data_IF_816362466490
#
_entry.id   IF_816362466490
#
_cell.length_a   1.000
_cell.length_b   1.000
_cell.length_c   1.000
_cell.angle_alpha   90.00
_cell.angle_beta   90.00
_cell.angle_gamma   90.00
#
_symmetry.space_group_name_H-M   'P 1'
#
loop_
_entity.id
_entity.type
_entity.pdbx_description
1 polymer ?
#
# COMPACT_ATOMS: atom_id res chain seq x y z
N UNK A 1 23.68 15.13 -13.10
CA UNK A 1 22.29 14.62 -13.98
C UNK A 1 21.22 14.29 -13.26
N UNK A 2 20.38 15.39 -13.79
CA UNK A 2 18.45 14.90 -13.52
C UNK A 2 17.90 13.14 -14.05
N UNK A 3 18.50 12.35 -13.50
CA UNK A 3 18.12 11.21 -13.72
C UNK A 3 16.50 11.53 -13.96
N UNK A 4 15.81 11.78 -15.54
CA UNK A 4 14.42 11.44 -16.16
C UNK A 4 13.53 10.50 -15.19
N UNK A 5 12.46 10.46 -14.94
CA UNK A 5 11.99 8.80 -14.43
C UNK A 5 11.51 8.11 -15.93
N UNK A 6 11.38 7.12 -16.11
CA UNK A 6 11.09 6.45 -17.18
C UNK A 6 9.70 6.59 -17.52
N UNK A 7 9.11 6.30 -18.88
CA UNK A 7 7.77 6.46 -18.83
C UNK A 7 6.53 5.66 -17.95
N UNK A 8 7.41 4.36 -18.38
CA UNK A 8 6.53 3.73 -17.36
C UNK A 8 6.56 4.00 -15.89
N UNK A 9 7.44 4.38 -15.35
CA UNK A 9 6.87 5.15 -13.83
C UNK A 9 6.69 6.11 -13.76
N UNK A 10 6.31 6.77 -14.54
CA UNK A 10 5.57 8.19 -14.77
C UNK A 10 4.22 7.72 -14.97
N UNK A 11 3.97 6.82 -16.03
CA UNK A 11 2.22 6.48 -16.35
C UNK A 11 1.93 5.32 -14.69
N UNK A 12 2.93 4.68 -13.91
CA UNK A 12 2.46 3.78 -12.67
C UNK A 12 2.16 5.06 -11.88
N UNK A 13 3.44 6.04 -11.72
CA UNK A 13 2.83 7.02 -10.68
C UNK A 13 1.21 7.84 -10.99
N UNK A 14 1.07 8.08 -12.49
CA UNK A 14 -0.58 8.23 -12.74
C UNK A 14 -1.48 8.01 -11.88
N UNK A 15 -1.45 6.73 -12.54
CA UNK A 15 -2.41 5.75 -12.14
C UNK A 15 -2.30 5.90 -10.83
N UNK A 16 -1.46 5.72 -9.71
CA UNK A 16 -1.57 5.60 -8.51
C UNK A 16 -2.29 6.85 -8.21
N UNK A 17 -1.74 7.78 -8.33
CA UNK A 17 -2.22 9.13 -7.80
C UNK A 17 -3.40 9.08 -7.90
N UNK A 18 -4.76 8.63 -9.35
CA UNK A 18 -5.45 8.57 -9.12
C UNK A 18 -6.80 8.13 -8.00
N UNK A 19 -5.61 7.29 -7.30
CA UNK A 19 -6.10 6.65 -6.57
C UNK A 19 -6.42 7.59 -4.85
N UNK A 20 -5.77 8.43 -4.70
CA UNK A 20 -5.18 9.02 -3.81
C UNK A 20 -5.71 10.49 -4.03
N UNK A 21 -7.14 10.87 -4.31
CA UNK A 21 -7.64 11.91 -4.71
C UNK A 21 -7.61 13.27 -3.53
N UNK A 22 -7.08 12.93 -2.25
CA UNK A 22 -6.56 13.83 -1.33
C UNK A 22 -5.04 14.41 -1.51
N UNK A 23 -4.45 13.88 -2.50
CA UNK A 23 -3.02 14.62 -3.25
C UNK A 23 -3.47 15.17 -4.08
N UNK A 24 -3.76 14.81 -5.29
CA UNK A 24 -4.07 15.89 -6.12
C UNK A 24 -3.86 17.05 -6.68
N UNK A 25 -4.16 17.66 -5.41
CA UNK A 25 -3.96 19.01 -5.63
C UNK A 25 -2.74 19.63 -5.25
N UNK A 26 -1.97 18.92 -4.98
CA UNK A 26 -0.57 19.10 -4.83
C UNK A 26 0.50 18.31 -5.29
N UNK A 27 1.38 19.29 -4.89
CA UNK A 27 3.46 19.34 -5.64
C UNK A 27 3.54 18.17 -4.98
N UNK A 28 3.35 17.06 -5.67
CA UNK A 28 4.68 16.01 -4.83
C UNK A 28 5.66 16.24 -5.40
N UNK A 29 7.17 16.31 -5.23
CA UNK A 29 8.15 15.48 -5.83
C UNK A 29 8.81 14.31 -5.65
N UNK A 30 9.04 13.65 -6.52
CA UNK A 30 9.47 12.34 -6.78
C UNK A 30 10.77 12.23 -7.06
N UNK A 31 11.68 11.62 -6.17
CA UNK A 31 13.04 11.07 -6.30
C UNK A 31 13.51 9.46 -6.54
N UNK A 32 14.74 9.90 -6.63
CA UNK A 32 15.29 8.27 -6.30
C UNK A 32 15.93 8.11 -5.60
N UNK A 33 15.85 6.47 -4.67
CA UNK A 33 16.70 5.65 -3.65
C UNK A 33 17.37 4.71 -4.24
N UNK A 34 18.23 4.28 -4.05
CA UNK A 34 19.51 3.33 -4.09
C UNK A 34 18.94 2.17 -3.02
N UNK A 35 19.06 2.67 -1.92
CA UNK A 35 19.03 2.19 -0.19
C UNK A 35 17.72 1.55 -0.04
N UNK A 36 16.81 1.94 0.25
CA UNK A 36 14.85 1.71 0.54
C UNK A 36 14.50 1.84 -0.75
N UNK A 37 13.62 0.51 -0.70
CA UNK A 37 11.99 0.86 -1.66
C UNK A 37 11.37 1.79 -2.39
N UNK A 38 10.94 2.66 -0.98
CA UNK A 38 10.73 3.92 -1.12
C UNK A 38 10.74 4.76 0.27
N UNK A 39 10.64 6.07 0.36
CA UNK A 39 10.49 6.98 1.66
C UNK A 39 9.80 8.08 1.27
N UNK A 40 8.95 8.82 2.25
CA UNK A 40 8.11 9.95 2.13
C UNK A 40 8.76 10.40 3.51
N UNK A 41 8.39 12.29 2.34
CA UNK A 41 8.51 13.26 3.70
C UNK A 41 7.67 14.40 3.51
N UNK A 42 7.68 14.52 4.45
CA UNK A 42 6.34 15.81 4.33
C UNK A 42 6.71 16.94 5.87
N UNK A 43 7.41 18.22 5.22
CA UNK A 43 7.92 18.93 5.97
C UNK A 43 7.23 19.29 7.11
N UNK A 44 7.53 19.65 8.33
CA UNK A 44 6.46 20.28 9.52
C UNK A 44 6.51 21.81 9.20
N UNK A 45 6.97 22.25 8.78
CA UNK A 45 6.14 24.08 8.68
C UNK A 45 5.32 24.39 7.81
N UNK A 46 4.78 25.18 7.94
CA UNK A 46 2.94 25.52 7.49
C UNK A 46 3.48 26.98 6.74
N UNK A 47 4.39 27.13 6.14
CA UNK A 47 4.96 28.59 5.82
C UNK A 47 5.94 28.01 4.37
N UNK A 48 5.94 28.17 3.58
CA UNK A 48 6.17 28.05 2.41
C UNK A 48 5.65 25.64 1.62
N UNK A 49 5.30 26.02 0.77
CA UNK A 49 4.32 25.36 -0.20
C UNK A 49 5.55 24.07 0.13
N UNK A 50 4.82 23.12 1.02
CA UNK A 50 5.29 22.04 1.92
C UNK A 50 5.39 20.90 0.64
N UNK A 51 6.50 20.63 0.25
CA UNK A 51 7.00 19.61 -0.80
C UNK A 51 7.06 18.42 -0.48
N UNK A 52 5.65 17.56 -0.45
CA UNK A 52 5.82 16.68 -0.49
C UNK A 52 6.57 15.53 -1.13
N UNK A 53 7.28 14.45 -0.33
CA UNK A 53 8.89 14.21 -1.59
C UNK A 53 8.53 12.54 -1.07
N UNK A 54 8.05 11.71 -2.56
CA UNK A 54 8.79 10.24 -2.29
C UNK A 54 9.88 9.92 -2.89
N UNK A 55 10.59 9.09 -2.74
CA UNK A 55 11.78 8.52 -3.06
C UNK A 55 11.85 7.16 -3.84
N UNK A 56 11.69 6.44 -4.64
CA UNK A 56 11.62 5.37 -5.08
C UNK A 56 12.61 4.14 -5.68
N UNK A 57 12.31 3.33 -5.37
CA UNK A 57 13.75 2.78 -6.04
C UNK A 57 13.40 1.50 -7.32
N UNK A 58 13.21 2.73 -8.92
CA UNK A 58 12.70 2.59 -9.94
C UNK A 58 12.95 1.15 -10.56
N UNK A 59 14.00 0.57 -10.05
CA UNK A 59 14.54 -0.88 -10.96
C UNK A 59 13.28 -2.32 -10.45
N UNK A 60 12.87 -1.84 -9.26
CA UNK A 60 12.26 -2.89 -8.53
C UNK A 60 10.60 -2.54 -8.57
N UNK A 61 10.40 -1.69 -8.95
CA UNK A 61 9.04 -0.30 -8.68
C UNK A 61 7.63 -1.34 -9.02
N UNK A 62 7.20 -1.39 -8.19
CA UNK A 62 5.88 -2.06 -7.98
C UNK A 62 4.63 -0.63 -7.51
N UNK A 63 3.11 -0.63 -8.10
CA UNK A 63 1.88 -0.04 -7.35
C UNK A 63 2.36 -0.04 -5.85
N UNK A 64 2.39 -1.32 -5.41
CA UNK A 64 2.53 -1.56 -3.75
C UNK A 64 3.24 -0.91 -3.30
N UNK A 65 4.62 -0.85 -3.54
CA UNK A 65 5.28 0.12 -2.92
C UNK A 65 4.71 1.45 -3.44
N UNK A 66 4.93 2.09 -4.40
CA UNK A 66 4.33 3.42 -5.06
C UNK A 66 2.72 3.76 -4.12
N UNK A 67 2.00 2.98 -3.37
CA UNK A 67 0.44 3.40 -2.37
C UNK A 67 0.98 3.53 -1.53
N UNK A 68 1.91 2.19 -1.58
CA UNK A 68 2.83 2.50 0.34
C UNK A 68 3.45 3.99 0.67
N UNK A 69 4.47 4.63 -0.02
CA UNK A 69 5.12 5.91 -0.11
C UNK A 69 3.80 6.79 0.07
N UNK A 70 2.63 6.87 -1.23
CA UNK A 70 1.53 7.90 -1.28
C UNK A 70 0.97 7.82 0.44
N UNK A 71 0.22 6.75 0.98
CA UNK A 71 0.11 6.26 2.36
C UNK A 71 0.75 7.01 3.32
N UNK A 72 1.89 6.75 3.43
CA UNK A 72 2.89 7.85 3.91
C UNK A 72 2.34 9.15 4.10
N UNK A 73 2.52 9.83 2.91
CA UNK A 73 2.32 10.99 2.56
C UNK A 73 1.11 11.72 3.46
N UNK A 74 -0.09 11.13 3.19
CA UNK A 74 -1.27 11.10 3.87
C UNK A 74 -1.05 11.13 5.70
N UNK A 75 -0.25 9.81 5.87
CA UNK A 75 0.07 9.68 7.54
C UNK A 75 0.20 11.55 7.96
N UNK A 76 1.70 11.66 7.43
CA UNK A 76 2.11 13.09 7.83
C UNK A 76 0.76 14.51 7.65
N UNK A 77 0.27 14.00 6.39
CA UNK A 77 -0.31 15.13 6.37
C UNK A 77 -1.57 15.40 7.31
N UNK A 78 -2.00 14.00 8.14
CA UNK A 78 -2.93 14.23 8.93
C UNK A 78 -2.73 14.39 10.39
N UNK A 79 -1.37 14.50 10.24
CA UNK A 79 -0.53 14.55 11.08
C UNK A 79 -0.38 16.82 11.58
N UNK A 80 -0.10 16.72 10.22
CA UNK A 80 0.33 18.80 10.30
C UNK A 80 -0.98 19.02 10.90
N UNK A 81 -2.46 18.49 10.12
CA UNK A 81 -3.14 18.90 10.29
C UNK A 81 -3.76 19.39 12.14
N UNK A 82 -3.39 18.18 12.35
CA UNK A 82 -3.86 17.98 14.09
C UNK A 82 -3.31 18.97 14.89
N UNK A 83 -1.74 19.54 14.39
CA UNK A 83 -1.34 21.24 14.92
C UNK A 83 -2.09 22.26 15.50
N UNK A 84 -3.65 22.20 14.19
CA UNK A 84 -4.27 23.21 14.06
C UNK A 84 -5.13 22.72 14.46
N UNK A 85 -6.16 21.18 14.30
CA UNK A 85 -7.78 21.39 15.11
C UNK A 85 -7.97 19.92 15.51
N UNK A 86 -7.97 19.64 16.38
CA UNK A 86 -7.79 18.90 17.77
C UNK A 86 -9.20 17.53 17.16
N UNK A 87 -10.06 18.20 16.73
CA UNK A 87 -11.54 17.46 17.07
C UNK A 87 -11.91 16.49 15.69
N UNK A 88 -11.40 16.30 14.62
CA UNK A 88 -11.23 15.28 13.85
C UNK A 88 -10.61 14.26 13.47
N UNK A 89 -11.03 13.23 14.78
CA UNK A 89 -9.77 12.27 14.67
C UNK A 89 -10.18 11.20 13.96
N UNK A 90 -10.98 10.81 13.31
CA UNK A 90 -11.64 9.19 12.96
C UNK A 90 -11.22 8.58 11.41
N UNK A 91 -11.66 10.07 10.61
CA UNK A 91 -10.91 9.88 9.24
C UNK A 91 -9.63 9.25 9.30
N UNK A 92 -8.56 10.01 10.47
CA UNK A 92 -7.32 9.54 10.62
C UNK A 92 -6.22 8.11 9.73
N UNK A 93 -5.50 7.71 8.92
CA UNK A 93 -4.83 7.08 9.00
C UNK A 93 -3.53 6.86 10.26
N UNK A 94 -3.77 6.29 10.69
CA UNK A 94 -2.75 5.97 12.42
C UNK A 94 -1.38 5.97 11.10
N UNK A 95 -0.38 6.51 12.20
CA UNK A 95 1.05 6.45 11.91
C UNK A 95 1.60 4.90 11.97
N UNK A 96 2.38 4.43 10.83
CA UNK A 96 3.14 3.33 10.90
C UNK A 96 3.36 2.33 9.31
N UNK A 97 4.16 1.37 9.52
CA UNK A 97 4.60 0.87 8.29
C UNK A 97 3.39 -0.15 8.45
N UNK A 98 2.53 -0.92 8.94
CA UNK A 98 1.61 -1.42 9.10
C UNK A 98 0.58 -1.00 8.82
N UNK A 99 0.44 0.23 8.61
CA UNK A 99 -1.12 0.95 8.71
C UNK A 99 -1.13 1.26 7.09
N UNK A 100 0.30 1.72 6.86
CA UNK A 100 0.75 2.01 5.39
C UNK A 100 0.09 0.68 4.25
N UNK A 101 0.93 -0.68 4.74
CA UNK A 101 0.28 -1.68 3.79
C UNK A 101 -1.12 -2.18 3.98
N UNK A 102 -1.67 -1.67 5.21
CA UNK A 102 -2.74 -1.98 5.09
C UNK A 102 -4.30 -0.87 4.27
N UNK A 103 -4.04 0.45 4.83
CA UNK A 103 -4.06 0.83 3.93
C UNK A 103 -3.99 0.90 2.52
N UNK A 104 -2.98 0.83 1.96
CA UNK A 104 -2.36 0.85 0.19
C UNK A 104 -3.33 -0.33 -0.24
N UNK A 105 -3.27 -1.69 0.58
CA UNK A 105 -3.92 -2.86 -0.18
C UNK A 105 -5.57 -2.34 -0.02
N UNK A 106 -6.57 -2.03 1.19
CA UNK A 106 -7.75 -1.67 1.01
C UNK A 106 -8.05 -0.47 0.17
N UNK A 107 -7.19 0.72 -0.17
CA UNK A 107 -7.72 1.81 -1.19
C UNK A 107 -7.93 1.11 -2.59
N UNK A 108 -7.27 0.05 -3.23
CA UNK A 108 -7.14 -0.56 -4.65
C UNK A 108 -6.67 -1.42 -5.09
N UNK A 109 -7.12 -2.42 -5.92
CA UNK A 109 -6.87 -3.46 -6.38
C UNK A 109 -5.55 -3.46 -7.20
N UNK A 110 -5.56 -2.29 -7.43
CA UNK A 110 -3.68 -2.15 -8.67
C UNK A 110 -2.90 -2.45 -7.34
N UNK A 111 -2.61 -2.03 -5.99
CA UNK A 111 -1.78 -2.01 -4.99
C UNK A 111 -1.47 -3.61 -5.17
N UNK A 112 -2.32 -4.55 -5.04
CA UNK A 112 -2.09 -5.84 -5.23
C UNK A 112 -1.33 -6.74 -5.76
N UNK A 113 -0.40 -5.46 -6.92
CA UNK A 113 0.89 -6.60 -7.44
C UNK A 113 2.01 -6.68 -7.21
N UNK A 114 2.04 -6.24 -6.11
CA UNK A 114 3.70 -7.08 -4.66
C UNK A 114 3.15 -7.98 -3.60
N UNK A 115 3.31 -8.35 -2.28
CA UNK A 115 3.30 -8.98 -1.20
C UNK A 115 3.11 -7.38 -0.56
N UNK A 116 2.59 -7.09 0.49
CA UNK A 116 2.99 -6.56 1.44
C UNK A 116 3.82 -6.73 2.43
N UNK A 117 5.15 -5.38 2.72
CA UNK A 117 6.65 -5.56 3.61
C UNK A 117 6.17 -5.93 4.78
N UNK A 118 5.95 -5.15 5.56
CA UNK A 118 5.21 -5.36 6.70
C UNK A 118 3.67 -5.86 7.57
N UNK A 119 3.18 -6.20 7.25
CA UNK A 119 2.01 -7.39 7.35
C UNK A 119 2.85 -8.07 7.80
N UNK A 120 2.80 -9.28 8.47
CA UNK A 120 2.89 -10.75 8.77
C UNK A 120 2.16 -11.44 8.05
N UNK A 121 2.89 -12.41 6.70
CA UNK A 121 2.02 -13.37 6.28
C UNK A 121 3.09 -13.84 6.52
N UNK A 122 2.16 -15.28 6.47
CA UNK A 122 2.89 -16.73 6.12
C UNK A 122 3.39 -16.80 4.81
N UNK A 123 4.82 -17.85 4.92
CA UNK A 123 5.00 -18.02 3.75
C UNK A 123 4.67 -18.67 2.70
N UNK A 124 3.44 -19.67 2.81
CA UNK A 124 2.67 -19.88 1.48
C UNK A 124 2.36 -19.06 1.02
N UNK A 125 1.72 -18.33 1.28
CA UNK A 125 0.32 -16.58 1.20
C UNK A 125 1.33 -15.70 0.48
N UNK A 126 2.46 -15.50 1.04
CA UNK A 126 4.09 -14.71 0.29
C UNK A 126 4.22 -15.13 -0.69
N UNK A 127 4.59 -16.81 -0.91
CA UNK A 127 5.08 -16.89 -2.03
C UNK A 127 3.91 -17.15 -3.18
N UNK A 128 2.59 -17.47 -2.92
CA UNK A 128 1.59 -17.49 -3.98
C UNK A 128 0.50 -16.07 -3.95
N UNK A 129 1.45 -15.31 -3.76
CA UNK A 129 0.99 -13.79 -3.54
C UNK A 129 -0.27 -13.86 -4.21
N UNK A 130 -0.64 -13.98 -5.70
CA UNK A 130 -1.13 -13.57 -6.99
C UNK A 130 -2.28 -14.31 -6.76
N UNK A 131 -2.61 -15.46 -5.82
CA UNK A 131 -3.56 -16.55 -5.48
C UNK A 131 -4.49 -15.89 -4.46
N UNK A 132 -3.45 -15.16 -3.33
CA UNK A 132 -4.29 -14.92 -2.13
C UNK A 132 -4.71 -13.41 -2.05
N UNK A 133 -4.02 -12.23 -3.39
CA UNK A 133 -4.18 -11.00 -2.82
C UNK A 133 -5.42 -10.27 -2.85
N UNK A 134 -6.48 -11.02 -3.22
CA UNK A 134 -7.56 -10.21 -3.66
C UNK A 134 -8.15 -10.60 -1.89
N UNK A 135 -7.86 -12.04 -1.65
CA UNK A 135 -8.68 -12.27 -0.71
C UNK A 135 -7.55 -11.41 0.54
N UNK A 136 -6.75 -11.10 1.09
CA UNK A 136 -5.80 -10.15 1.85
C UNK A 136 -6.01 -9.09 1.88
N UNK A 137 -6.60 -8.47 0.91
CA UNK A 137 -7.42 -6.67 0.39
C UNK A 137 -8.60 -6.85 0.93
N UNK A 138 -9.23 -7.91 0.60
CA UNK A 138 -10.53 -8.04 1.17
C UNK A 138 -10.80 -7.75 2.79
N UNK A 139 -9.65 -8.52 3.36
CA UNK A 139 -9.45 -8.53 4.87
C UNK A 139 -8.40 -7.20 5.53
N UNK A 140 -7.67 -6.67 4.56
CA UNK A 140 -7.46 -5.41 5.10
C UNK A 140 -8.49 -4.47 4.75
N UNK A 141 -9.83 -3.98 4.00
CA UNK A 141 -10.77 -3.56 4.27
C UNK A 141 -11.41 -3.99 5.38
N UNK A 142 -11.91 -4.96 5.35
CA UNK A 142 -12.77 -5.35 6.87
C UNK A 142 -11.29 -5.17 8.03
N UNK A 143 -10.59 -5.08 7.94
CA UNK A 143 -9.88 -4.69 9.55
C UNK A 143 -9.74 -3.58 9.47
N UNK A 144 -10.63 -2.50 8.57
CA UNK A 144 -10.47 -1.12 8.72
C UNK A 144 -11.62 -0.34 8.85
N UNK A 145 -12.30 -1.18 9.24
CA UNK A 145 -14.17 -1.23 9.41
C UNK A 145 -13.98 -1.56 10.62
N UNK A 146 -13.53 -2.98 10.79
CA UNK A 146 -13.02 -3.29 12.28
C UNK A 146 -12.70 -2.53 13.27
N UNK A 147 -11.38 -1.58 12.86
CA UNK A 147 -10.71 -0.54 13.16
C UNK A 147 -11.49 0.70 14.43
N UNK A 148 -12.75 0.62 13.75
CA UNK A 148 -14.14 1.90 13.92
C UNK A 148 -14.47 1.51 15.67
N UNK A 149 -14.29 -0.39 16.15
CA UNK A 149 -14.47 0.09 17.43
C UNK A 149 -13.78 -1.10 18.26
N UNK A 150 -12.74 -1.58 17.15
CA UNK A 150 -11.44 -2.83 18.07
C UNK A 150 -10.22 -2.27 17.49
N UNK A 151 -9.72 -2.14 19.11
CA UNK A 151 -7.95 -1.72 19.24
C UNK A 151 -6.93 -2.08 18.26
N UNK A 152 -7.41 -3.81 18.37
CA UNK A 152 -6.13 -4.86 18.17
C UNK A 152 -6.75 -5.82 16.75
N UNK A 153 -7.32 -4.37 15.64
CA UNK A 153 -7.82 -4.84 14.28
C UNK A 153 -6.19 -5.62 13.79
N UNK A 154 -5.31 -5.01 13.78
CA UNK A 154 -4.34 -5.12 13.08
C UNK A 154 -3.62 -7.00 13.40
N UNK A 155 -4.03 -7.60 14.65
CA UNK A 155 -3.35 -8.18 15.53
C UNK A 155 -4.71 -9.37 15.13
N UNK A 156 -5.85 -8.90 14.84
CA UNK A 156 -7.12 -9.59 14.16
C UNK A 156 -7.15 -9.78 12.64
N UNK A 157 -6.37 -9.00 11.70
CA UNK A 157 -6.11 -9.29 10.32
C UNK A 157 -4.95 -10.41 10.11
N UNK A 158 -3.72 -10.50 10.90
CA UNK A 158 -2.69 -11.21 10.68
C UNK A 158 -3.54 -12.50 10.99
N UNK A 159 -4.01 -12.89 12.31
CA UNK A 159 -5.02 -14.37 12.65
C UNK A 159 -5.90 -14.20 11.55
N UNK A 160 -6.49 -13.36 10.85
CA UNK A 160 -7.10 -13.89 9.88
C UNK A 160 -6.65 -14.26 8.15
N UNK A 161 -5.59 -13.83 8.62
CA UNK A 161 -4.53 -14.31 6.88
C UNK A 161 -3.92 -15.57 7.46
N UNK A 162 -3.69 -15.66 8.57
CA UNK A 162 -2.66 -16.95 9.18
C UNK A 162 -4.01 -18.50 8.37
N UNK A 163 -5.33 -18.28 9.23
CA UNK A 163 -6.12 -18.90 8.78
C UNK A 163 -6.57 -19.23 7.04
N UNK A 164 -6.27 -18.42 5.99
CA UNK A 164 -6.25 -18.21 4.83
C UNK A 164 -5.52 -19.26 4.15
N UNK A 165 -4.20 -19.90 4.55
CA UNK A 165 -3.05 -20.17 5.02
C UNK A 165 -3.50 -21.45 4.80
N UNK A 166 -4.22 -21.79 6.34
CA UNK A 166 -4.98 -23.12 6.50
C UNK A 166 -5.58 -23.89 5.90
N UNK A 167 -6.59 -23.08 4.93
CA UNK A 167 -7.92 -23.48 4.17
C UNK A 167 -6.74 -24.37 3.36
N UNK A 168 -7.76 -25.86 2.77
CA UNK A 168 -7.36 -26.52 1.82
C UNK A 168 -7.47 -25.79 0.36
N UNK A 169 -6.59 -25.82 0.09
CA UNK A 169 -6.14 -24.95 -1.73
C UNK A 169 -7.64 -26.14 -2.09
N UNK A 170 -8.83 -25.46 -2.37
CA UNK A 170 -9.79 -26.24 -3.44
C UNK A 170 -8.67 -26.18 -4.93
N UNK A 171 -8.96 -27.92 -4.54
CA UNK A 171 -8.04 -28.47 -5.55
C UNK A 171 -7.85 -27.54 -6.95
N UNK A 172 -6.21 -27.81 -7.37
CA UNK A 172 -6.06 -27.01 -8.34
C UNK A 172 -6.81 -27.61 -9.72
N UNK A 173 -7.60 -27.49 -10.13
CA UNK A 173 -8.47 -28.22 -11.15
C UNK A 173 -7.09 -29.32 -11.79
N UNK A 174 -7.13 -30.43 -12.14
CA UNK A 174 -6.36 -31.44 -12.27
C UNK A 174 -5.87 -31.06 -13.68
N UNK A 175 -5.05 -30.75 -14.40
CA UNK A 175 -4.38 -30.27 -15.26
C UNK A 175 -5.40 -30.54 -16.78
N UNK A 176 -6.33 -30.01 -16.99
CA UNK A 176 -6.38 -30.06 -18.05
C UNK A 176 -4.92 -30.49 -18.98
N UNK A 177 -4.76 -30.95 -19.74
CA UNK A 177 -4.08 -31.72 -20.08
C UNK A 177 -4.44 -31.32 -21.31
N UNK A 178 -3.70 -30.18 -22.17
CA UNK A 178 -3.86 -29.72 -23.32
C UNK A 178 -2.94 -31.41 -24.59
N UNK A 179 -4.60 -31.83 -24.95
CA UNK A 179 -4.33 -32.56 -26.17
C UNK A 179 -4.06 -32.42 -27.34
N UNK A 180 -2.64 -31.78 -27.81
CA UNK A 180 -2.65 -31.10 -29.27
C UNK A 180 -2.87 -32.49 -30.05
N UNK A 181 -3.35 -32.41 -30.84
CA UNK A 181 -3.44 -33.27 -32.40
C UNK A 181 -2.32 -33.13 -33.02
N UNK A 182 -1.19 -34.39 -32.82
CA UNK A 182 -0.64 -34.67 -34.10
C UNK A 182 -1.41 -34.98 -34.99
#
# INVERSE_FOLDING_TARGET
MKKRLSRRALTMLDKALRRFPELQSRKITVGYTSAHLGSAVVPLSAGAAAKLTIRLKVRKLTYNTIGHELTHLLQGLSRVRLNRDKRKADGRIPGGEKQCDIWTLARSNLFCDDAPTYIRLPRSVRENWPVYARSVRTLCIAALEKRKSHRFYMQWLESRIKDLARRPRGEAKAGEQLSLPF
#
